data_IF_931535980163
#
_entry.id   IF_931535980163
#
_cell.length_a   1.000
_cell.length_b   1.000
_cell.length_c   1.000
_cell.angle_alpha   90.00
_cell.angle_beta   90.00
_cell.angle_gamma   90.00
#
_symmetry.space_group_name_H-M   'P 1'
#
loop_
_entity.id
_entity.type
_entity.pdbx_description
1 polymer ?
#
# COMPACT_ATOMS: atom_id res chain seq x y z
N UNK A 1 -66.42 -5.15 -39.51
CA UNK A 1 -65.74 -5.01 -38.56
C UNK A 1 -63.75 -5.54 -38.73
N UNK A 2 -63.43 -4.60 -38.39
CA UNK A 2 -61.99 -4.29 -39.17
C UNK A 2 -61.10 -4.62 -37.62
N UNK A 3 -60.02 -5.66 -37.24
CA UNK A 3 -59.53 -6.21 -36.57
C UNK A 3 -58.34 -5.73 -36.56
N UNK A 4 -57.79 -4.96 -35.78
CA UNK A 4 -56.46 -4.04 -35.63
C UNK A 4 -55.82 -4.95 -35.22
N UNK A 5 -54.99 -5.78 -35.46
CA UNK A 5 -53.45 -6.26 -34.85
C UNK A 5 -52.38 -5.30 -34.92
N UNK A 6 -52.10 -5.05 -33.71
CA UNK A 6 -51.01 -4.44 -32.93
C UNK A 6 -49.65 -5.68 -33.09
N UNK A 7 -48.97 -5.18 -33.67
CA UNK A 7 -47.37 -5.82 -33.99
C UNK A 7 -46.59 -5.25 -32.62
N UNK A 8 -46.67 -5.99 -31.38
CA UNK A 8 -45.66 -5.54 -30.58
C UNK A 8 -44.05 -5.82 -30.62
N UNK A 9 -42.98 -4.50 -31.35
CA UNK A 9 -41.84 -4.64 -31.80
C UNK A 9 -40.95 -4.93 -29.92
N UNK A 10 -41.01 -5.98 -29.61
CA UNK A 10 -40.01 -6.07 -28.57
C UNK A 10 -39.03 -5.65 -28.81
N UNK A 11 -38.48 -4.50 -28.42
CA UNK A 11 -37.08 -4.23 -28.41
C UNK A 11 -35.99 -5.08 -27.33
N UNK A 12 -35.40 -5.74 -27.46
CA UNK A 12 -34.76 -6.65 -26.85
C UNK A 12 -33.09 -5.87 -26.96
N UNK A 13 -33.30 -5.10 -25.81
CA UNK A 13 -31.87 -4.10 -25.69
C UNK A 13 -30.92 -5.54 -25.12
N UNK A 14 -29.78 -6.08 -26.03
CA UNK A 14 -28.91 -6.74 -25.64
C UNK A 14 -27.74 -6.00 -25.30
N UNK A 15 -27.95 -5.85 -23.67
CA UNK A 15 -26.51 -5.86 -23.55
C UNK A 15 -25.20 -6.50 -23.15
N UNK A 16 -25.08 -5.83 -24.22
CA UNK A 16 -23.56 -6.80 -24.50
C UNK A 16 -22.38 -6.26 -23.37
N UNK A 17 -22.54 -6.58 -21.97
CA UNK A 17 -21.32 -6.81 -21.51
C UNK A 17 -19.87 -6.73 -22.51
N UNK A 18 -19.56 -6.12 -22.86
CA UNK A 18 -18.12 -6.24 -23.44
C UNK A 18 -17.32 -5.65 -22.62
N UNK A 19 -16.72 -7.40 -22.06
CA UNK A 19 -15.50 -6.69 -21.17
C UNK A 19 -14.87 -6.08 -21.38
N UNK A 20 -14.29 -5.25 -20.96
CA UNK A 20 -13.21 -4.23 -21.35
C UNK A 20 -12.00 -4.83 -21.56
N UNK A 21 -11.36 -5.16 -22.33
CA UNK A 21 -10.21 -6.22 -22.51
C UNK A 21 -8.87 -5.14 -21.98
N UNK A 22 -8.18 -6.05 -20.75
CA UNK A 22 -7.28 -5.70 -20.34
C UNK A 22 -6.05 -5.00 -21.33
N UNK A 23 -5.37 -3.86 -21.02
CA UNK A 23 -4.22 -3.01 -21.70
C UNK A 23 -3.53 -4.06 -20.94
N UNK A 24 -2.91 -4.94 -22.56
CA UNK A 24 -1.55 -6.06 -21.52
C UNK A 24 -0.32 -4.44 -21.70
N UNK A 25 -0.52 -3.76 -22.85
CA UNK A 25 1.26 -3.16 -22.87
C UNK A 25 1.40 -2.46 -21.48
N UNK A 26 0.35 -1.97 -21.18
CA UNK A 26 0.37 -1.04 -19.19
C UNK A 26 0.61 -1.65 -18.45
N UNK A 27 -0.04 -3.57 -18.37
CA UNK A 27 0.31 -4.35 -17.43
C UNK A 27 1.37 -4.60 -17.50
N UNK A 28 2.31 -4.69 -18.76
CA UNK A 28 3.72 -5.82 -18.85
C UNK A 28 4.70 -4.50 -18.32
N UNK A 29 4.31 -3.06 -18.30
CA UNK A 29 4.65 -2.23 -17.96
C UNK A 29 4.80 -1.90 -16.73
N UNK A 30 3.61 -2.25 -15.90
CA UNK A 30 3.22 -2.30 -14.24
C UNK A 30 3.88 -3.17 -13.99
N UNK A 31 3.90 -4.68 -14.09
CA UNK A 31 5.10 -5.55 -13.93
C UNK A 31 6.05 -5.49 -13.46
N UNK A 32 6.68 -5.05 -14.68
CA UNK A 32 8.10 -4.34 -14.59
C UNK A 32 8.60 -3.45 -13.49
N UNK A 33 7.68 -2.13 -13.21
CA UNK A 33 7.82 -1.40 -12.17
C UNK A 33 7.69 -2.21 -11.39
N UNK A 34 6.94 -3.27 -10.63
CA UNK A 34 6.09 -3.66 -9.50
C UNK A 34 7.52 -4.47 -9.11
N UNK A 35 8.30 -5.00 -10.07
CA UNK A 35 9.26 -6.07 -10.11
C UNK A 35 10.37 -5.20 -9.43
N UNK A 36 10.53 -4.39 -9.86
CA UNK A 36 12.20 -2.96 -9.64
C UNK A 36 11.19 -2.85 -7.69
N UNK A 37 9.94 -2.09 -7.91
CA UNK A 37 10.11 -1.73 -6.52
C UNK A 37 10.02 -2.57 -4.97
N UNK A 38 9.41 -4.05 -5.34
CA UNK A 38 9.48 -4.98 -4.51
C UNK A 38 10.66 -5.48 -4.40
N UNK A 39 11.74 -5.68 -5.34
CA UNK A 39 12.49 -6.64 -5.76
C UNK A 39 13.61 -5.76 -4.65
N UNK A 40 13.91 -4.68 -4.54
CA UNK A 40 14.50 -3.57 -3.45
C UNK A 40 14.51 -3.83 -2.10
N UNK A 41 13.47 -3.74 -1.89
CA UNK A 41 12.56 -4.20 -0.60
C UNK A 41 13.37 -5.54 -0.27
N UNK A 42 12.62 -6.28 -1.15
CA UNK A 42 12.46 -7.47 -0.85
C UNK A 42 14.68 -7.77 -0.12
N UNK A 43 15.49 -7.11 -0.70
CA UNK A 43 16.87 -7.33 -0.76
C UNK A 43 16.88 -6.84 1.31
N UNK A 44 16.08 -5.89 1.95
CA UNK A 44 16.90 -5.90 3.22
C UNK A 44 16.00 -7.01 4.06
N UNK A 45 14.88 -7.93 3.54
CA UNK A 45 14.36 -8.78 4.18
C UNK A 45 14.94 -9.86 5.00
N UNK A 46 15.74 -9.64 6.35
CA UNK A 46 16.29 -10.79 6.82
C UNK A 46 16.32 -12.32 6.63
N UNK A 47 14.88 -12.54 6.67
CA UNK A 47 14.47 -13.85 6.29
C UNK A 47 14.89 -14.59 4.93
N UNK A 48 14.69 -14.05 4.04
CA UNK A 48 15.37 -14.18 2.44
C UNK A 48 16.85 -14.64 2.67
N UNK A 49 16.65 -16.47 1.74
CA UNK A 49 17.73 -17.48 2.26
C UNK A 49 18.89 -16.26 1.26
N UNK A 50 20.30 -16.53 1.35
CA UNK A 50 21.42 -15.96 0.40
C UNK A 50 21.11 -16.27 -0.89
N UNK A 51 21.02 -17.40 -1.29
CA UNK A 51 20.83 -17.86 -2.88
C UNK A 51 19.60 -17.13 -3.32
N UNK A 52 18.37 -17.00 -2.88
CA UNK A 52 17.19 -15.97 -2.99
C UNK A 52 17.44 -14.20 -3.46
N UNK A 53 18.82 -14.25 -2.31
CA UNK A 53 19.29 -12.75 -2.30
C UNK A 53 20.39 -12.35 -4.02
N UNK A 54 20.97 -13.58 -4.11
CA UNK A 54 21.61 -13.53 -5.00
C UNK A 54 20.84 -13.43 -6.45
N UNK A 55 19.90 -14.15 -6.49
CA UNK A 55 18.91 -14.28 -8.03
C UNK A 55 18.30 -13.16 -8.04
N UNK A 56 18.30 -12.53 -6.73
CA UNK A 56 17.05 -11.48 -7.13
C UNK A 56 17.87 -10.02 -7.42
N UNK A 57 19.27 -10.01 -7.17
CA UNK A 57 20.14 -8.94 -7.37
C UNK A 57 20.61 -9.23 -8.89
N UNK A 58 20.64 -10.87 -9.22
CA UNK A 58 20.69 -10.96 -10.95
C UNK A 58 20.01 -10.65 -11.66
N UNK A 59 18.56 -10.94 -11.20
CA UNK A 59 17.07 -10.85 -11.80
C UNK A 59 16.99 -8.90 -11.96
N UNK A 60 17.16 -8.37 -10.90
CA UNK A 60 17.45 -6.80 -10.91
C UNK A 60 18.78 -5.69 -11.82
N UNK A 61 19.95 -6.90 -12.41
CA UNK A 61 20.76 -6.52 -12.53
C UNK A 61 21.53 -5.71 -11.62
N UNK A 62 21.29 -6.04 -10.62
CA UNK A 62 22.24 -4.85 -9.36
C UNK A 62 23.66 -5.50 -9.19
N UNK A 63 24.64 -4.61 -9.36
CA UNK A 63 25.98 -5.55 -8.90
C UNK A 63 25.98 -5.31 -7.09
N UNK A 64 26.40 -6.37 -6.61
CA UNK A 64 26.07 -7.03 -5.30
C UNK A 64 27.59 -5.90 -4.32
N UNK A 65 28.50 -5.43 -4.93
CA UNK A 65 29.12 -4.74 -4.47
C UNK A 65 28.94 -3.56 -4.09
N UNK A 66 28.36 -2.71 -4.87
CA UNK A 66 27.57 -1.65 -5.14
C UNK A 66 26.28 -1.49 -4.46
N UNK A 67 25.45 -2.23 -4.36
CA UNK A 67 24.16 -2.68 -3.17
C UNK A 67 24.70 -2.36 -1.97
N UNK A 68 25.72 -3.09 -1.70
CA UNK A 68 26.70 -2.86 -0.06
C UNK A 68 26.81 -1.61 -0.09
N UNK A 69 27.24 -0.62 -0.62
CA UNK A 69 28.17 0.58 -0.05
C UNK A 69 26.76 1.48 -0.26
N UNK A 70 25.84 1.10 -1.37
CA UNK A 70 24.90 2.71 -1.73
C UNK A 70 23.23 1.91 -1.72
N UNK A 71 23.03 0.78 -1.04
CA UNK A 71 21.92 0.14 -1.00
C UNK A 71 20.59 0.95 -0.90
N UNK A 72 20.58 2.03 0.11
CA UNK A 72 19.63 3.47 0.98
C UNK A 72 19.37 4.29 -0.94
N UNK A 73 20.54 4.71 -1.20
CA UNK A 73 20.67 5.33 -2.29
C UNK A 73 20.20 4.82 -3.88
N UNK A 74 20.29 3.35 -3.97
CA UNK A 74 19.88 2.86 -4.98
C UNK A 74 18.15 2.98 -4.79
N UNK A 75 18.27 2.07 -3.87
CA UNK A 75 16.60 2.39 -3.17
C UNK A 75 15.89 4.27 -3.73
N UNK A 76 16.40 5.25 -3.23
CA UNK A 76 15.70 6.79 -3.06
C UNK A 76 15.85 6.64 -4.76
N UNK A 77 16.82 6.62 -5.78
CA UNK A 77 16.66 6.54 -7.27
C UNK A 77 15.70 5.81 -7.87
N UNK A 78 15.14 4.28 -7.67
CA UNK A 78 14.74 3.84 -8.00
C UNK A 78 12.93 4.27 -7.71
N UNK A 79 12.93 4.05 -6.44
CA UNK A 79 11.34 4.98 -5.94
C UNK A 79 11.22 6.53 -7.03
N UNK A 80 11.97 7.32 -7.05
CA UNK A 80 12.16 8.27 -7.51
C UNK A 80 11.70 8.18 -9.38
N UNK A 81 12.62 7.33 -10.27
CA UNK A 81 12.08 6.27 -11.44
C UNK A 81 10.47 6.04 -11.46
N UNK A 82 10.43 5.08 -10.59
CA UNK A 82 9.64 4.44 -10.31
C UNK A 82 8.24 5.65 -10.51
N UNK A 83 8.47 6.35 -9.59
CA UNK A 83 7.27 7.34 -9.35
C UNK A 83 6.84 8.37 -10.65
N UNK A 84 7.72 8.74 -11.41
CA UNK A 84 7.68 9.35 -12.45
C UNK A 84 7.05 8.73 -13.50
N UNK A 85 7.48 7.29 -13.59
CA UNK A 85 6.56 6.73 -14.58
C UNK A 85 5.20 6.36 -13.89
N UNK A 86 4.68 5.71 -12.72
CA UNK A 86 3.41 6.23 -12.03
C UNK A 86 2.97 7.45 -12.85
N UNK A 87 3.24 8.19 -12.17
CA UNK A 87 2.83 9.81 -12.66
C UNK A 87 2.22 9.88 -13.97
N UNK A 88 3.58 9.60 -15.08
CA UNK A 88 3.10 9.35 -16.54
C UNK A 88 1.87 8.41 -16.65
N UNK A 89 1.69 7.47 -16.14
CA UNK A 89 0.55 6.30 -16.22
C UNK A 89 -1.30 6.83 -15.78
N UNK A 90 -1.12 7.24 -14.76
CA UNK A 90 -1.68 8.29 -14.06
C UNK A 90 -2.20 9.55 -14.85
N UNK A 91 -1.27 10.11 -15.60
CA UNK A 91 -1.51 11.47 -16.19
C UNK A 91 -2.51 10.87 -17.78
N UNK A 92 -1.88 10.08 -17.57
CA UNK A 92 -2.96 8.84 -19.07
C UNK A 92 -3.78 8.46 -19.27
N UNK A 93 -3.84 7.69 -18.26
CA UNK A 93 -5.35 6.89 -18.12
C UNK A 93 -5.93 6.64 -16.35
N UNK A 94 -5.61 7.50 -15.74
CA UNK A 94 -6.35 7.75 -14.26
C UNK A 94 -5.33 6.92 -13.32
N UNK A 95 -6.15 6.19 -12.34
CA UNK A 95 -5.67 4.71 -11.63
C UNK A 95 -5.79 3.56 -12.26
N UNK A 96 -4.80 3.03 -12.54
CA UNK A 96 -4.52 1.61 -13.23
C UNK A 96 -5.03 0.72 -12.51
N UNK A 97 -6.45 0.28 -12.58
CA UNK A 97 -7.07 -0.38 -11.42
C UNK A 97 -7.31 -1.63 -12.39
N UNK A 98 -8.00 -2.87 -11.54
CA UNK A 98 -8.37 -3.86 -11.75
C UNK A 98 -8.97 -3.88 -13.44
N UNK A 99 -9.63 -3.33 -13.91
CA UNK A 99 -10.59 -3.22 -15.08
C UNK A 99 -9.77 -2.83 -16.21
N UNK A 100 -8.77 -2.17 -15.82
CA UNK A 100 -7.93 -1.62 -17.18
C UNK A 100 -6.30 -2.32 -17.26
N UNK A 101 -5.87 -3.23 -16.34
CA UNK A 101 -5.13 -4.07 -16.04
C UNK A 101 -4.95 -5.18 -15.72
N UNK A 102 -6.00 -5.82 -14.53
CA UNK A 102 -6.17 -7.21 -14.37
C UNK A 102 -5.32 -7.15 -12.69
N UNK A 103 -5.75 -8.24 -11.98
CA UNK A 103 -4.98 -8.50 -11.02
C UNK A 103 -3.57 -9.78 -11.05
N UNK A 104 -2.57 -9.45 -10.33
CA UNK A 104 -2.41 -8.26 -9.08
C UNK A 104 -1.99 -7.21 -9.24
N UNK A 105 -1.82 -6.41 -10.56
CA UNK A 105 -1.40 -5.79 -11.37
C UNK A 105 -1.34 -4.34 -11.35
N UNK A 106 -3.07 -4.38 -10.72
CA UNK A 106 -3.77 -3.31 -10.11
C UNK A 106 -2.95 -2.39 -9.01
N UNK A 107 -1.88 -3.13 -8.65
CA UNK A 107 -1.96 -2.86 -7.08
C UNK A 107 -0.38 -2.21 -7.21
N UNK A 108 -0.02 -2.60 -8.45
CA UNK A 108 1.59 -1.51 -8.95
C UNK A 108 1.22 -0.01 -8.82
N UNK A 109 0.68 0.87 -9.16
CA UNK A 109 0.54 2.14 -8.89
C UNK A 109 0.74 2.73 -6.70
N UNK A 110 -0.30 1.64 -6.65
CA UNK A 110 -0.45 1.83 -5.31
C UNK A 110 1.06 1.29 -4.05
N UNK A 111 1.48 0.55 -4.62
CA UNK A 111 3.29 0.11 -4.03
C UNK A 111 4.03 1.34 -3.97
N UNK A 112 3.73 1.68 -5.44
CA UNK A 112 5.09 3.37 -5.71
C UNK A 112 4.60 4.22 -4.97
N UNK A 113 3.03 4.67 -5.00
CA UNK A 113 2.93 5.83 -4.14
C UNK A 113 3.10 6.41 -2.77
N UNK A 114 3.07 4.02 -1.95
CA UNK A 114 3.58 4.46 -0.98
C UNK A 114 4.51 4.80 -0.22
N UNK A 115 5.72 4.71 -1.00
CA UNK A 115 7.00 4.46 -0.87
C UNK A 115 7.49 6.51 -1.05
N UNK A 116 6.52 7.19 -1.91
CA UNK A 116 6.74 8.29 -2.16
C UNK A 116 5.97 9.94 -1.18
N UNK A 117 6.55 10.63 -1.07
CA UNK A 117 6.59 11.88 -0.51
C UNK A 117 4.73 12.58 -0.75
N UNK A 118 4.10 11.73 -2.14
CA UNK A 118 3.33 12.33 -2.84
C UNK A 118 1.77 11.90 -2.35
N UNK A 119 1.73 10.64 -1.39
CA UNK A 119 0.24 10.09 -1.05
C UNK A 119 -0.48 11.42 -1.09
N UNK A 120 -0.72 12.61 -0.30
CA UNK A 120 -1.46 13.47 -0.15
C UNK A 120 -2.07 13.82 -1.67
N UNK A 121 -1.15 13.87 -2.39
CA UNK A 121 -1.51 14.31 -4.18
C UNK A 121 -2.33 13.02 -4.27
N UNK A 122 -2.26 11.53 -4.08
CA UNK A 122 -2.76 11.01 -5.11
C UNK A 122 -3.94 9.95 -4.09
N UNK A 123 -3.99 10.25 -2.81
CA UNK A 123 -4.80 9.85 -2.03
C UNK A 123 -6.71 9.81 -2.34
N UNK A 124 -7.18 11.32 -2.82
CA UNK A 124 -8.11 11.37 -3.16
C UNK A 124 -8.53 10.22 -4.64
N UNK A 125 -7.67 9.75 -5.76
CA UNK A 125 -7.73 8.93 -6.44
C UNK A 125 -7.92 7.85 -6.14
N UNK A 126 -6.58 7.28 -5.51
CA UNK A 126 -6.90 6.17 -4.72
C UNK A 126 -7.90 5.67 -4.07
N UNK A 127 -9.11 6.36 -2.82
CA UNK A 127 -10.06 6.38 -2.29
C UNK A 127 -10.94 6.46 -3.52
N UNK A 128 -11.22 6.75 -4.76
CA UNK A 128 -11.56 6.74 -6.10
C UNK A 128 -11.31 5.18 -6.88
N UNK A 129 -10.66 5.05 -6.97
CA UNK A 129 -10.70 3.25 -7.17
C UNK A 129 -10.79 2.31 -5.97
N UNK A 130 -10.39 2.48 -5.00
CA UNK A 130 -11.42 1.68 -3.87
C UNK A 130 -12.80 1.67 -3.95
N UNK A 131 -14.02 2.83 -4.03
CA UNK A 131 -14.97 2.65 -4.07
C UNK A 131 -15.77 2.12 -5.42
N UNK A 132 -14.98 2.21 -6.62
CA UNK A 132 -15.09 1.86 -7.96
C UNK A 132 -14.87 -0.05 -7.71
N UNK A 133 -14.42 -0.37 -6.44
CA UNK A 133 -13.93 -1.58 -6.56
C UNK A 133 -12.85 -2.07 -7.68
N UNK A 134 -11.76 -0.92 -7.84
CA UNK A 134 -10.70 -1.03 -8.56
C UNK A 134 -9.42 -1.75 -8.13
N UNK A 135 -9.51 -1.31 -6.76
CA UNK A 135 -8.55 -2.12 -5.70
C UNK A 135 -9.37 -2.42 -4.51
N UNK A 136 -8.96 -3.29 -3.46
CA UNK A 136 -9.51 -3.54 -2.47
C UNK A 136 -9.48 -2.37 -1.59
N UNK A 137 -10.58 -2.17 -0.67
CA UNK A 137 -10.64 -0.80 0.09
C UNK A 137 -10.24 -0.75 1.51
N UNK A 138 -9.44 -2.42 1.76
CA UNK A 138 -8.31 -2.53 2.42
C UNK A 138 -6.87 -1.55 2.51
N UNK A 139 -6.36 -1.62 0.98
CA UNK A 139 -5.93 -0.69 0.56
C UNK A 139 -5.70 0.70 0.69
N UNK A 140 -6.88 0.97 0.00
CA UNK A 140 -7.46 2.83 1.03
C UNK A 140 -7.13 2.82 1.67
N UNK A 141 -7.74 2.08 2.69
CA UNK A 141 -7.48 2.26 4.52
C UNK A 141 -6.25 2.50 4.68
N UNK A 142 -5.42 1.40 4.66
CA UNK A 142 -4.12 1.36 4.80
C UNK A 142 -3.20 2.45 3.95
N UNK A 143 -3.18 3.27 2.92
CA UNK A 143 -2.63 4.37 2.51
C UNK A 143 -3.21 5.59 3.05
N UNK A 144 -4.11 5.48 3.76
CA UNK A 144 -5.15 6.73 4.50
C UNK A 144 -4.54 6.98 5.84
N UNK A 145 -4.32 5.77 6.45
CA UNK A 145 -3.64 5.45 7.63
C UNK A 145 -1.84 5.84 7.34
N UNK A 146 -1.25 5.49 6.42
CA UNK A 146 -0.31 6.01 6.51
C UNK A 146 0.25 7.45 6.14
N UNK A 147 -0.68 7.97 5.57
CA UNK A 147 -1.30 9.25 4.80
C UNK A 147 -1.01 10.45 6.36
N UNK A 148 -2.11 9.78 7.41
CA UNK A 148 -2.26 10.30 8.68
C UNK A 148 -1.22 10.67 9.49
N UNK A 149 -0.29 9.02 9.58
CA UNK A 149 1.10 9.03 10.18
C UNK A 149 2.02 9.81 9.73
N UNK A 150 2.16 9.95 8.33
CA UNK A 150 2.96 11.29 7.88
C UNK A 150 2.90 12.79 8.02
N UNK A 151 1.38 13.07 8.58
CA UNK A 151 1.25 14.10 9.20
C UNK A 151 0.80 14.28 10.65
N UNK A 152 1.47 13.52 11.38
CA UNK A 152 2.16 13.77 12.55
C UNK A 152 0.43 13.67 13.15
N UNK A 153 -0.76 12.65 12.38
CA UNK A 153 -2.52 12.73 13.17
C UNK A 153 -2.41 11.11 13.38
N UNK A 154 -3.48 10.87 14.54
CA UNK A 154 -3.90 9.44 14.38
C UNK A 154 -4.57 8.80 13.55
N UNK A 155 -4.27 7.50 13.08
CA UNK A 155 -4.45 6.55 12.58
C UNK A 155 -5.87 6.04 12.23
N UNK A 156 -6.69 6.20 11.19
CA UNK A 156 -8.15 5.49 12.34
C UNK A 156 -8.03 3.61 12.02
N UNK A 157 -7.58 2.95 11.35
CA UNK A 157 -7.73 1.41 11.22
C UNK A 157 -6.62 0.62 12.00
N UNK A 158 -5.32 0.95 12.29
CA UNK A 158 -4.12 0.64 13.35
C UNK A 158 -3.29 -0.09 12.17
N UNK A 159 -2.97 0.45 10.98
CA UNK A 159 -1.84 -0.54 10.05
C UNK A 159 -0.52 -0.03 10.12
N UNK A 160 -0.83 1.31 10.41
CA UNK A 160 0.62 1.58 10.53
C UNK A 160 1.38 1.29 11.95
N UNK A 161 2.79 0.48 12.49
CA UNK A 161 3.56 0.95 13.10
C UNK A 161 4.96 1.88 13.11
N UNK A 162 5.67 2.14 14.08
CA UNK A 162 6.95 2.09 14.20
C UNK A 162 7.81 1.70 15.08
N UNK A 163 9.29 1.90 15.15
CA UNK A 163 10.16 1.56 16.06
C UNK A 163 11.09 2.62 16.47
N UNK A 164 11.37 3.27 17.10
CA UNK A 164 12.39 4.25 18.20
C UNK A 164 13.45 3.38 19.06
N UNK A 165 14.50 4.30 19.29
CA UNK A 165 15.23 3.96 20.02
C UNK A 165 15.09 5.10 20.99
N UNK A 166 15.02 4.81 22.19
CA UNK A 166 14.95 5.93 23.47
C UNK A 166 15.74 5.29 24.50
N UNK A 167 15.23 6.24 25.55
CA UNK A 167 16.45 5.89 27.08
C UNK A 167 15.25 5.16 28.12
N UNK A 168 15.53 4.03 28.47
CA UNK A 168 14.89 2.98 29.71
C UNK A 168 15.19 4.21 30.85
N UNK A 169 14.39 4.14 32.15
CA UNK A 169 14.59 4.70 33.45
C UNK A 169 15.74 4.98 34.21
N UNK A 170 16.58 3.47 33.26
CA UNK A 170 18.15 3.50 34.02
C UNK A 170 19.44 4.33 33.08
N UNK A 171 18.48 5.27 31.88
CA UNK A 171 19.23 5.81 30.72
C UNK A 171 20.07 4.72 29.48
N UNK A 172 19.64 3.71 29.68
CA UNK A 172 19.93 2.77 29.05
C UNK A 172 19.15 3.09 27.50
N UNK A 173 20.07 2.60 26.30
CA UNK A 173 19.09 2.63 25.07
C UNK A 173 18.32 1.47 24.78
N UNK A 174 17.20 1.44 24.22
CA UNK A 174 16.19 0.47 24.34
C UNK A 174 15.49 0.94 23.08
N UNK A 175 15.53 -0.55 22.04
CA UNK A 175 14.46 -0.10 20.96
C UNK A 175 12.62 -0.54 21.45
N UNK A 176 12.14 0.24 21.03
CA UNK A 176 10.35 0.57 21.68
C UNK A 176 9.90 0.76 20.18
N UNK A 177 9.42 -0.40 19.79
CA UNK A 177 8.15 -0.69 18.58
C UNK A 177 6.76 -0.04 19.31
N UNK A 178 5.85 0.25 18.20
CA UNK A 178 4.52 0.55 18.79
C UNK A 178 3.55 0.82 17.53
N UNK A 179 2.43 0.49 17.37
CA UNK A 179 1.63 0.74 16.84
C UNK A 179 1.28 2.22 16.97
N UNK A 180 1.49 2.81 15.59
CA UNK A 180 0.95 4.61 15.72
C UNK A 180 -0.19 4.58 16.06
N UNK A 181 -0.56 5.93 16.64
CA UNK A 181 -1.66 6.12 17.82
C UNK A 181 -3.03 6.57 16.87
N UNK A 182 -4.14 5.49 17.69
CA UNK A 182 -5.37 4.98 16.84
C UNK A 182 -6.53 5.87 17.22
N UNK A 183 -7.21 6.40 16.58
CA UNK A 183 -7.99 7.28 16.98
C UNK A 183 -9.53 6.60 17.25
N UNK A 184 -10.22 6.92 18.69
CA UNK A 184 -10.69 6.06 18.98
C UNK A 184 -10.74 4.20 18.90
N UNK A 185 -9.85 3.97 19.77
CA UNK A 185 -8.55 2.14 19.82
C UNK A 185 -10.27 1.66 20.30
N UNK A 186 -11.12 2.23 21.00
CA UNK A 186 -12.06 0.80 21.19
C UNK A 186 -12.96 0.26 20.18
N UNK A 187 -13.34 1.07 19.52
CA UNK A 187 -13.88 0.95 17.97
C UNK A 187 -13.30 0.57 16.90
N UNK A 188 -11.81 0.19 16.81
CA UNK A 188 -10.75 0.29 16.02
C UNK A 188 -10.89 -1.22 15.17
N UNK A 189 -11.18 -1.94 16.00
CA UNK A 189 -11.88 -3.59 15.23
C UNK A 189 -13.17 -3.84 14.26
N UNK A 190 -13.96 -2.51 15.09
CA UNK A 190 -15.41 -2.58 14.08
C UNK A 190 -15.06 -2.12 12.77
N UNK A 191 -13.82 -1.23 12.83
CA UNK A 191 -13.61 -0.04 11.73
C UNK A 191 -12.99 -1.17 10.79
N UNK A 192 -12.07 -1.65 11.28
CA UNK A 192 -11.39 -2.89 10.83
C UNK A 192 -12.12 -3.77 9.66
N UNK A 193 -12.96 -4.49 10.35
CA UNK A 193 -14.05 -5.62 9.96
C UNK A 193 -14.73 -4.31 8.88
N UNK A 194 -15.40 -3.28 9.22
CA UNK A 194 -15.93 -2.91 8.13
C UNK A 194 -15.37 -2.59 6.72
N UNK A 195 -14.21 -2.27 6.53
CA UNK A 195 -13.29 -1.59 5.71
C UNK A 195 -12.53 -3.14 5.06
N UNK A 196 -13.04 -4.22 5.81
CA UNK A 196 -12.56 -5.74 4.92
C UNK A 196 -11.73 -5.79 5.22
N UNK A 197 -10.65 -5.82 6.75
CA UNK A 197 -9.56 -6.34 6.93
C UNK A 197 -10.52 -7.72 7.83
N UNK A 198 -9.30 -9.19 7.94
CA UNK A 198 -9.40 -9.77 7.99
C UNK A 198 -8.97 -10.52 9.08
N UNK A 199 -8.23 -9.32 10.07
CA UNK A 199 -7.88 -9.43 11.49
C UNK A 199 -7.84 -8.08 12.10
N UNK A 200 -7.75 -8.39 13.45
CA UNK A 200 -8.01 -7.31 14.86
C UNK A 200 -6.98 -6.34 14.48
N UNK A 201 -6.90 -5.31 15.25
CA UNK A 201 -5.54 -4.40 15.53
C UNK A 201 -4.78 -5.51 16.17
N UNK A 202 -4.67 -6.21 17.35
CA UNK A 202 -3.61 -7.11 18.26
C UNK A 202 -3.11 -8.00 17.67
N UNK A 203 -3.77 -8.56 16.39
CA UNK A 203 -3.30 -9.79 15.37
C UNK A 203 -2.86 -8.58 14.15
N UNK A 204 -2.99 -7.86 13.50
CA UNK A 204 -1.92 -6.86 13.20
C UNK A 204 -0.70 -6.69 13.99
N UNK A 205 -0.44 -5.68 14.82
CA UNK A 205 1.01 -5.42 15.63
C UNK A 205 1.59 -6.64 16.04
N UNK A 206 0.95 -8.13 16.04
CA UNK A 206 1.63 -9.15 16.23
C UNK A 206 2.82 -9.36 14.50
N UNK A 207 1.83 -9.37 13.80
CA UNK A 207 2.09 -9.32 12.29
C UNK A 207 3.49 -8.10 11.99
N UNK A 208 3.54 -7.03 12.22
CA UNK A 208 4.30 -5.94 12.55
C UNK A 208 5.26 -5.87 13.49
N UNK A 209 5.30 -6.65 14.76
CA UNK A 209 6.18 -6.80 15.25
C UNK A 209 6.80 -8.16 16.09
N UNK A 210 6.10 -9.00 15.69
CA UNK A 210 6.49 -10.43 16.29
C UNK A 210 4.96 -10.83 16.81
N UNK A 211 5.27 -12.30 17.16
CA UNK A 211 4.16 -12.83 17.95
C UNK A 211 3.84 -12.54 19.19
N UNK A 212 5.05 -12.22 20.04
CA UNK A 212 5.18 -11.97 21.55
C UNK A 212 4.58 -10.69 21.37
N UNK A 213 4.28 -9.72 20.61
CA UNK A 213 4.08 -8.08 20.57
C UNK A 213 2.84 -8.42 21.16
N UNK A 214 2.10 -6.94 22.26
CA UNK A 214 1.29 -7.12 23.15
C UNK A 214 0.93 -5.71 22.81
N UNK A 215 0.13 -5.54 21.88
CA UNK A 215 -0.60 -3.38 22.01
C UNK A 215 -1.13 -3.02 23.13
N UNK A 216 -0.58 -1.78 23.07
CA UNK A 216 -1.23 -1.16 24.08
C UNK A 216 -1.02 0.15 23.34
N UNK A 217 -2.26 0.64 23.45
CA UNK A 217 -2.37 2.54 23.58
C UNK A 217 -1.79 3.48 23.38
N UNK A 218 -1.06 4.05 22.04
CA UNK A 218 -0.22 5.43 22.32
C UNK A 218 -1.00 6.53 22.32
N UNK A 219 -0.97 7.33 23.37
CA UNK A 219 -1.50 8.88 22.72
C UNK A 219 -0.68 9.77 21.59
N UNK A 220 -1.42 10.30 20.65
CA UNK A 220 -0.51 10.87 19.91
C UNK A 220 0.30 12.00 20.70
N UNK A 221 0.62 12.20 21.91
CA UNK A 221 1.79 13.61 22.41
C UNK A 221 2.59 12.35 23.07
N UNK A 222 2.42 10.90 22.96
CA UNK A 222 3.78 10.31 23.76
C UNK A 222 4.62 10.21 22.20
N UNK A 223 3.90 9.53 21.06
CA UNK A 223 4.16 8.73 20.14
C UNK A 223 5.26 10.05 19.54
N UNK A 224 4.70 11.59 19.37
CA UNK A 224 5.77 12.11 18.86
C UNK A 224 6.60 12.58 20.06
N UNK A 225 6.51 12.87 21.67
CA UNK A 225 7.50 12.87 22.58
C UNK A 225 8.65 12.01 22.07
N UNK A 226 8.50 10.11 21.80
CA UNK A 226 9.21 9.37 21.79
C UNK A 226 10.09 9.66 20.09
N UNK A 227 9.44 10.29 19.33
CA UNK A 227 10.28 10.23 17.99
C UNK A 227 11.09 11.84 18.13
N UNK A 228 10.36 12.52 18.85
CA UNK A 228 11.63 13.58 18.99
C UNK A 228 12.96 14.02 20.16
N UNK A 229 12.66 12.87 20.91
CA UNK A 229 13.87 12.63 21.47
C UNK A 229 15.11 12.34 20.89
N UNK A 230 15.04 11.54 19.92
CA UNK A 230 15.91 11.08 18.82
C UNK A 230 16.66 12.06 17.61
N UNK A 231 15.83 13.13 17.87
CA UNK A 231 16.11 14.44 16.56
C UNK A 231 17.49 15.07 17.79
#
# INVERSE_FOLDING_TARGET
MRKIIALIFGFSALLMNAQQKVNESLKKELDAIMKVDQGYRMLFDTEITPEKKEQLLKDLNIDKEEFKKKSWQMVEEHDSLNMQKIENIIAQYGYPGKTLVGEPTNQAAWYVIQHSTKIGKYLPLIKEAGKKKEIPFTWVAMMEDRYLMQQDKEQIYGTQGKGEMTKDKDGKQVFVSFVWPVKDPKNVNKRRKEAGFDSTLEENAKRMFGPDFKYEPYTLKQALELRNKNK
#
